data_IF_035676280326
#
_entry.id   IF_035676280326
#
_cell.length_a   1.000
_cell.length_b   1.000
_cell.length_c   1.000
_cell.angle_alpha   90.00
_cell.angle_beta   90.00
_cell.angle_gamma   90.00
#
_symmetry.space_group_name_H-M   'P 1'
#
loop_
_entity.id
_entity.type
_entity.pdbx_description
1 polymer ?
#
# COMPACT_ATOMS: atom_id res chain seq x y z
N UNK A 1 -38.65 16.41 28.58
CA UNK A 1 -38.06 16.30 26.85
C UNK A 1 -37.13 15.03 27.26
N UNK A 2 -37.22 13.69 26.63
CA UNK A 2 -36.13 12.78 26.86
C UNK A 2 -35.17 13.15 25.91
N UNK A 3 -34.17 13.05 26.30
CA UNK A 3 -32.74 13.78 25.47
C UNK A 3 -32.09 12.65 24.55
N UNK A 4 -31.79 12.69 23.32
CA UNK A 4 -31.59 11.76 22.53
C UNK A 4 -30.21 10.90 22.75
N UNK A 5 -30.41 9.54 23.17
CA UNK A 5 -29.54 8.67 23.39
C UNK A 5 -28.24 8.44 21.98
N UNK A 6 -26.84 8.72 22.58
CA UNK A 6 -25.74 8.84 21.61
C UNK A 6 -25.88 7.34 20.85
N UNK A 7 -25.93 7.19 19.94
CA UNK A 7 -25.84 5.80 18.71
C UNK A 7 -23.71 5.07 18.86
N UNK A 8 -24.41 3.90 19.49
CA UNK A 8 -22.98 3.21 20.08
C UNK A 8 -22.67 3.03 18.45
N UNK A 9 -21.09 3.46 18.21
CA UNK A 9 -20.39 3.55 16.70
C UNK A 9 -20.44 1.91 16.62
N UNK A 10 -20.42 1.55 15.33
CA UNK A 10 -21.04 0.21 14.81
C UNK A 10 -20.01 0.03 14.70
N UNK A 11 -19.26 -1.31 15.55
CA UNK A 11 -18.25 -1.99 15.50
C UNK A 11 -18.14 -2.84 14.30
N UNK A 12 -17.12 -2.32 13.37
CA UNK A 12 -17.04 -3.35 12.54
C UNK A 12 -16.51 -4.66 12.75
N UNK A 13 -17.50 -5.77 12.10
CA UNK A 13 -17.23 -7.30 12.22
C UNK A 13 -15.82 -7.79 11.93
N UNK A 14 -15.79 -8.45 12.61
CA UNK A 14 -14.22 -9.19 12.36
C UNK A 14 -13.56 -9.85 11.06
N UNK A 15 -14.33 -10.21 10.66
CA UNK A 15 -14.52 -10.93 9.24
C UNK A 15 -14.97 -10.24 8.22
N UNK A 16 -15.45 -8.36 8.54
CA UNK A 16 -15.43 -7.16 7.08
C UNK A 16 -14.00 -7.06 7.71
N UNK A 17 -13.09 -6.63 8.41
CA UNK A 17 -11.66 -6.33 9.20
C UNK A 17 -10.99 -7.12 8.15
N UNK A 18 -11.29 -8.37 8.11
CA UNK A 18 -10.12 -9.72 7.66
C UNK A 18 -10.73 -9.32 5.91
N UNK A 19 -11.94 -9.33 5.46
CA UNK A 19 -12.35 -9.34 4.06
C UNK A 19 -11.49 -8.15 3.67
N UNK A 20 -11.37 -6.70 3.97
CA UNK A 20 -11.17 -5.64 3.58
C UNK A 20 -9.83 -5.34 3.80
N UNK A 21 -9.06 -6.16 5.33
CA UNK A 21 -7.67 -6.36 4.99
C UNK A 21 -7.01 -7.09 3.51
N UNK A 22 -7.86 -8.31 3.47
CA UNK A 22 -7.10 -9.24 2.65
C UNK A 22 -7.20 -8.58 1.06
N UNK A 23 -8.59 -8.16 0.77
CA UNK A 23 -8.71 -7.45 -0.32
C UNK A 23 -7.69 -5.68 -0.60
N UNK A 24 -7.32 -5.32 0.55
CA UNK A 24 -6.59 -3.99 -0.01
C UNK A 24 -4.81 -4.72 -0.24
N UNK A 25 -4.63 -6.08 0.71
CA UNK A 25 -3.68 -6.38 0.52
C UNK A 25 -2.92 -7.15 -0.49
N UNK A 26 -4.27 -7.86 -1.25
CA UNK A 26 -3.91 -8.72 -2.66
C UNK A 26 -4.19 -7.77 -3.42
N UNK A 27 -4.61 -6.59 -3.60
CA UNK A 27 -4.13 -5.43 -4.32
C UNK A 27 -3.15 -4.95 -4.64
N UNK A 28 -2.58 -4.60 -3.52
CA UNK A 28 -1.27 -3.75 -3.41
C UNK A 28 -0.50 -4.87 -4.04
N UNK A 29 -0.12 -6.22 -3.28
CA UNK A 29 0.63 -7.37 -3.73
C UNK A 29 0.22 -7.75 -5.34
N UNK A 30 -0.69 -7.54 -5.95
CA UNK A 30 -0.97 -8.14 -7.12
C UNK A 30 -0.06 -6.64 -8.03
N UNK A 31 -0.35 -5.37 -7.75
CA UNK A 31 0.32 -3.91 -8.50
C UNK A 31 1.72 -4.27 -8.42
N UNK A 32 2.51 -4.81 -7.24
CA UNK A 32 3.33 -4.77 -6.79
C UNK A 32 4.15 -6.25 -8.13
N UNK A 33 3.84 -7.23 -8.34
CA UNK A 33 3.91 -8.10 -9.09
C UNK A 33 3.56 -8.19 -10.57
N UNK A 34 3.33 -6.90 -10.90
CA UNK A 34 2.48 -6.37 -12.37
C UNK A 34 3.77 -5.91 -12.61
N UNK A 35 5.08 -5.24 -11.67
CA UNK A 35 5.60 -4.99 -12.36
C UNK A 35 6.92 -5.75 -13.83
N UNK A 36 6.65 -7.12 -12.86
CA UNK A 36 7.43 -7.76 -14.03
C UNK A 36 6.79 -8.74 -15.35
N UNK A 37 5.38 -8.80 -14.97
CA UNK A 37 4.59 -8.62 -16.35
C UNK A 37 4.53 -7.52 -17.90
N UNK A 38 4.95 -6.72 -17.26
CA UNK A 38 5.50 -4.95 -18.42
C UNK A 38 6.87 -4.55 -18.56
N UNK A 39 7.56 -5.68 -17.57
CA UNK A 39 8.43 -5.77 -18.59
C UNK A 39 8.77 -5.79 -20.32
N UNK A 40 7.85 -7.14 -20.55
CA UNK A 40 8.51 -7.18 -21.98
C UNK A 40 8.12 -6.35 -23.09
N UNK A 41 6.52 -5.80 -22.67
CA UNK A 41 5.70 -4.75 -23.28
C UNK A 41 6.58 -3.22 -23.17
N UNK A 42 7.09 -3.07 -22.13
CA UNK A 42 8.02 -1.52 -22.06
C UNK A 42 9.00 -2.03 -22.64
N UNK A 43 9.94 -2.88 -22.82
CA UNK A 43 11.50 -2.96 -23.67
C UNK A 43 11.19 -2.99 -25.13
N UNK A 44 9.78 -3.69 -25.17
CA UNK A 44 9.19 -3.64 -26.86
C UNK A 44 8.76 -2.49 -27.23
N UNK A 45 7.95 -1.96 -27.28
CA UNK A 45 7.45 -0.53 -27.11
C UNK A 45 7.97 0.84 -27.20
N UNK A 46 8.83 0.73 -25.96
CA UNK A 46 9.34 2.08 -25.63
C UNK A 46 11.11 1.87 -25.80
N UNK A 47 11.40 0.92 -26.27
CA UNK A 47 12.73 0.88 -26.98
C UNK A 47 13.50 0.79 -25.32
N UNK A 48 13.45 0.66 -24.20
CA UNK A 48 14.05 0.48 -23.21
C UNK A 48 14.60 -0.80 -23.10
N UNK A 49 15.94 -0.63 -22.52
CA UNK A 49 16.77 -1.95 -22.35
C UNK A 49 16.01 -2.40 -20.72
N UNK A 50 16.56 -3.94 -20.43
CA UNK A 50 16.21 -4.51 -19.66
C UNK A 50 17.13 -3.94 -18.46
N UNK A 51 18.31 -3.41 -18.68
CA UNK A 51 19.23 -2.82 -17.78
C UNK A 51 18.41 -1.21 -16.81
N UNK A 52 17.78 -0.59 -17.65
CA UNK A 52 17.03 0.64 -17.61
C UNK A 52 15.83 0.28 -16.89
N UNK A 53 15.12 -0.94 -16.86
CA UNK A 53 13.82 -1.37 -16.19
C UNK A 53 14.56 -1.90 -14.57
N UNK A 54 15.57 -2.52 -14.75
CA UNK A 54 16.01 -3.06 -13.62
C UNK A 54 16.45 -1.97 -12.40
N UNK A 55 17.13 -1.16 -13.24
CA UNK A 55 17.75 -0.13 -12.71
C UNK A 55 16.22 0.78 -12.02
N UNK A 56 15.20 1.34 -12.58
CA UNK A 56 13.90 1.76 -11.88
C UNK A 56 13.80 0.83 -10.93
N UNK A 57 13.59 -0.17 -11.15
CA UNK A 57 13.04 -1.26 -9.91
C UNK A 57 14.09 -1.38 -8.75
N UNK A 58 15.41 -1.47 -8.78
CA UNK A 58 16.12 -0.83 -7.73
C UNK A 58 15.89 0.10 -7.09
N UNK A 59 16.16 1.36 -8.11
CA UNK A 59 15.79 2.15 -7.23
C UNK A 59 14.28 2.41 -6.19
N UNK A 60 13.54 1.69 -6.80
CA UNK A 60 11.86 1.85 -6.36
C UNK A 60 12.26 1.02 -4.93
N UNK A 61 12.84 -0.17 -4.72
CA UNK A 61 13.27 -0.53 -3.55
C UNK A 61 13.96 0.06 -2.34
N UNK A 62 14.76 0.93 -2.89
CA UNK A 62 15.66 1.84 -1.98
C UNK A 62 14.87 2.55 -1.32
N UNK A 63 13.78 3.23 -2.15
CA UNK A 63 13.18 4.61 -1.96
C UNK A 63 11.89 3.42 -0.86
N UNK A 64 11.55 2.65 -0.83
CA UNK A 64 10.80 1.86 -0.36
C UNK A 64 11.23 1.44 0.78
N UNK A 65 12.81 1.11 1.19
CA UNK A 65 13.32 0.99 2.70
C UNK A 65 13.44 2.20 2.91
N UNK A 66 13.83 3.43 2.36
CA UNK A 66 14.35 4.64 3.15
C UNK A 66 12.71 5.32 3.30
N UNK A 67 11.89 5.28 2.59
CA UNK A 67 10.90 6.04 2.99
C UNK A 67 10.34 5.12 4.51
N UNK A 68 10.20 4.16 4.53
CA UNK A 68 9.90 2.95 5.30
C UNK A 68 10.01 3.06 6.36
N UNK A 69 11.14 3.98 6.89
CA UNK A 69 12.05 4.40 7.75
C UNK A 69 11.50 5.31 8.92
N UNK A 70 11.28 6.66 7.49
CA UNK A 70 10.15 7.76 7.91
C UNK A 70 8.69 7.53 8.22
N UNK A 71 8.71 6.78 7.19
CA UNK A 71 7.15 5.81 7.52
C UNK A 71 6.79 5.26 9.34
N UNK A 72 7.58 4.70 9.69
CA UNK A 72 7.50 3.68 10.71
C UNK A 72 7.90 4.97 12.26
N UNK A 73 8.95 5.97 11.66
CA UNK A 73 9.21 7.27 13.01
C UNK A 73 8.28 8.12 12.71
N UNK A 74 7.09 8.23 11.68
CA UNK A 74 5.99 8.98 11.99
C UNK A 74 4.89 8.02 12.47
N UNK A 75 4.86 7.06 11.86
CA UNK A 75 3.80 6.11 12.92
C UNK A 75 3.96 5.96 14.53
N UNK A 76 4.68 5.91 14.89
CA UNK A 76 5.29 5.38 16.66
C UNK A 76 4.73 7.17 17.33
N UNK A 77 5.11 8.40 16.44
CA UNK A 77 4.79 9.81 16.68
C UNK A 77 3.46 10.11 16.93
N UNK A 78 2.50 9.92 15.69
CA UNK A 78 1.40 10.18 15.75
C UNK A 78 0.34 8.72 15.55
N UNK A 79 0.64 8.15 15.59
CA UNK A 79 -0.49 6.64 16.08
C UNK A 79 -1.13 6.14 15.03
N UNK A 80 -0.56 4.71 14.31
CA UNK A 80 -0.86 3.98 13.05
C UNK A 80 -2.19 4.33 12.80
N UNK A 81 -3.28 4.87 13.56
CA UNK A 81 -4.08 5.39 12.54
C UNK A 81 -3.99 6.32 11.63
N UNK A 82 -3.24 7.14 12.05
CA UNK A 82 -2.93 8.42 11.13
C UNK A 82 -1.66 8.73 10.06
N UNK A 83 -1.27 7.21 10.11
CA UNK A 83 0.21 7.20 8.78
C UNK A 83 -0.56 6.30 8.04
N UNK A 84 -1.73 5.73 8.44
CA UNK A 84 -2.32 4.59 7.50
C UNK A 84 -3.24 5.01 6.58
N UNK A 85 -3.71 6.25 6.36
CA UNK A 85 -4.98 7.36 5.80
C UNK A 85 -3.92 7.64 4.86
#
# INVERSE_FOLDING_TARGET
MPSPTPALPARLSMTQVLVCGALVVTLSMGIRHGFGLWLQPITMDRGWTRETFAFAIAIQNLAWGFFGIFAGMLADRFGAFRVLI
#
